data_IF_068207222716
#
_entry.id   IF_068207222716
#
_cell.length_a   1.000
_cell.length_b   1.000
_cell.length_c   1.000
_cell.angle_alpha   90.00
_cell.angle_beta   90.00
_cell.angle_gamma   90.00
#
_symmetry.space_group_name_H-M   'P 1'
#
loop_
_entity.id
_entity.type
_entity.pdbx_description
1 polymer ?
#
# COMPACT_ATOMS: atom_id res chain seq x y z
N UNK A 1 2.45 42.36 13.41
CA UNK A 1 3.06 42.69 11.88
C UNK A 1 1.43 42.66 11.20
N UNK A 2 1.72 43.23 9.78
CA UNK A 2 0.02 43.53 9.31
C UNK A 2 0.31 42.83 7.59
N UNK A 3 -0.50 41.64 7.40
CA UNK A 3 0.08 40.84 6.22
C UNK A 3 -1.25 41.33 5.37
N UNK A 4 -0.84 41.45 3.91
CA UNK A 4 -1.53 42.14 3.26
C UNK A 4 -1.37 40.56 1.98
N UNK A 5 -2.54 39.85 1.80
CA UNK A 5 -3.13 38.62 0.98
C UNK A 5 -3.24 39.13 -0.73
N UNK A 6 -2.60 38.40 -1.41
CA UNK A 6 -2.44 39.19 -2.71
C UNK A 6 -2.56 37.60 -3.55
N UNK A 7 -3.97 37.38 -4.56
CA UNK A 7 -4.72 35.99 -5.27
C UNK A 7 -3.26 36.04 -5.82
N UNK A 8 -2.92 34.89 -6.27
CA UNK A 8 -1.83 34.31 -7.05
C UNK A 8 -3.08 33.07 -7.40
N UNK A 9 -2.69 33.17 -9.43
CA UNK A 9 -2.86 32.49 -10.41
C UNK A 9 -3.10 31.02 -9.30
N UNK A 10 -4.16 30.15 -9.90
CA UNK A 10 -4.45 28.75 -9.79
C UNK A 10 -3.14 27.97 -10.34
N UNK A 11 -2.39 28.27 -11.64
CA UNK A 11 -1.50 27.44 -11.92
C UNK A 11 0.00 27.47 -12.04
N UNK A 12 0.00 28.46 -10.49
CA UNK A 12 1.13 28.73 -9.59
C UNK A 12 1.20 28.14 -8.07
N UNK A 13 0.51 27.38 -7.83
CA UNK A 13 0.30 26.39 -6.79
C UNK A 13 -0.42 25.06 -6.81
N UNK A 14 -0.20 24.30 -5.99
CA UNK A 14 -0.92 22.97 -5.97
C UNK A 14 -1.09 22.64 -4.22
N UNK A 15 -2.24 21.66 -4.23
CA UNK A 15 -2.14 20.78 -2.94
C UNK A 15 -0.78 20.27 -2.80
N UNK A 16 -0.44 19.99 -1.33
CA UNK A 16 0.69 19.29 -0.67
C UNK A 16 0.24 18.09 -1.21
N UNK A 17 -1.14 17.34 -0.59
CA UNK A 17 -1.35 15.86 -0.90
C UNK A 17 -1.46 15.83 -2.22
N UNK A 18 -0.81 14.78 -2.64
CA UNK A 18 -0.87 13.59 -3.78
C UNK A 18 -1.04 12.40 -4.27
N UNK A 19 -1.00 11.91 -2.75
CA UNK A 19 -1.46 10.56 -2.83
C UNK A 19 -2.47 9.94 -1.82
N UNK A 20 -3.15 9.30 -2.24
CA UNK A 20 -4.11 8.30 -1.04
C UNK A 20 -3.25 7.25 -1.07
N UNK A 21 -2.90 6.59 0.41
CA UNK A 21 -2.27 5.27 1.18
C UNK A 21 -3.56 4.67 1.64
N UNK A 22 -3.50 3.20 1.17
CA UNK A 22 -4.79 2.54 2.12
C UNK A 22 -3.66 1.59 3.01
N UNK A 23 -4.55 1.28 3.71
CA UNK A 23 -3.57 0.12 4.86
C UNK A 23 -4.76 -0.85 5.62
N UNK A 24 -4.20 -1.95 5.77
CA UNK A 24 -5.23 -2.87 7.05
C UNK A 24 -4.48 -2.49 8.05
N UNK A 25 -5.32 -2.80 8.91
CA UNK A 25 -4.80 -2.61 11.01
C UNK A 25 -4.06 -3.99 11.12
N UNK A 26 -4.98 -4.78 10.77
CA UNK A 26 -4.52 -5.99 11.46
C UNK A 26 -4.57 -6.27 12.65
N UNK A 27 -5.44 -5.49 13.18
CA UNK A 27 -6.42 -5.53 14.91
C UNK A 27 -7.58 -5.47 14.56
N UNK A 28 -8.24 -5.59 15.78
CA UNK A 28 -9.85 -5.54 16.00
C UNK A 28 -10.17 -3.79 16.11
N UNK A 29 -10.73 -3.27 15.73
CA UNK A 29 -11.23 -2.33 15.84
C UNK A 29 -10.73 -0.89 17.20
N UNK A 30 -11.05 -1.57 18.54
CA UNK A 30 -10.39 -1.19 19.84
C UNK A 30 -8.83 -0.87 19.54
N UNK A 31 -8.09 -2.14 19.43
CA UNK A 31 -6.85 -2.37 19.44
C UNK A 31 -6.10 -1.10 18.36
N UNK A 32 -7.23 -1.24 16.98
CA UNK A 32 -6.45 -0.04 15.97
C UNK A 32 -6.66 1.32 16.82
N UNK A 33 -7.79 2.04 17.07
CA UNK A 33 -8.05 3.22 17.57
C UNK A 33 -7.16 3.61 18.91
N UNK A 34 -6.65 2.16 19.54
CA UNK A 34 -5.64 2.61 20.63
C UNK A 34 -3.79 2.99 20.21
N UNK A 35 -3.59 2.36 18.76
CA UNK A 35 -2.39 2.33 18.57
C UNK A 35 -2.04 3.48 17.68
N UNK A 36 -3.54 3.90 16.82
CA UNK A 36 -3.32 5.07 16.00
C UNK A 36 -3.40 6.34 16.47
N UNK A 37 -3.97 6.16 18.05
CA UNK A 37 -3.58 7.56 18.81
C UNK A 37 -2.93 7.94 19.94
N UNK A 38 -1.99 6.41 20.22
CA UNK A 38 -1.08 6.65 21.23
C UNK A 38 0.44 7.31 20.98
N UNK A 39 0.52 7.84 19.57
CA UNK A 39 2.04 8.12 19.01
C UNK A 39 2.74 6.94 18.60
N UNK A 40 3.76 7.24 17.88
CA UNK A 40 4.72 6.28 17.40
C UNK A 40 4.56 5.71 15.75
N UNK A 41 2.61 5.98 15.54
CA UNK A 41 2.24 5.86 14.50
C UNK A 41 1.06 6.35 14.41
N UNK A 42 0.12 7.01 12.91
CA UNK A 42 -0.76 7.31 13.19
C UNK A 42 -1.51 7.60 11.43
N UNK A 43 -3.02 7.26 11.76
CA UNK A 43 -3.52 7.90 10.02
C UNK A 43 -4.30 8.87 10.14
N UNK A 44 -5.18 9.00 8.54
CA UNK A 44 -5.40 10.31 8.52
C UNK A 44 -7.32 9.56 9.43
N UNK A 45 -7.68 8.80 8.39
CA UNK A 45 -9.03 8.53 8.54
C UNK A 45 -8.66 6.52 9.19
N UNK A 46 -9.50 6.17 10.07
CA UNK A 46 -9.99 5.10 10.29
C UNK A 46 -11.41 4.34 10.07
N UNK A 47 -11.56 3.37 9.13
CA UNK A 47 -12.84 2.84 8.48
C UNK A 47 -13.04 1.54 9.50
N UNK A 48 -13.79 1.50 10.35
CA UNK A 48 -14.52 0.17 10.89
C UNK A 48 -15.47 -0.64 10.27
N UNK A 49 -15.24 -2.07 10.53
CA UNK A 49 -15.86 -3.26 9.90
C UNK A 49 -17.34 -3.04 9.63
N UNK A 50 -17.85 -1.92 10.50
CA UNK A 50 -19.53 -1.69 10.70
C UNK A 50 -19.59 -0.27 11.27
N UNK A 51 -20.67 0.65 10.96
CA UNK A 51 -20.42 1.72 11.46
C UNK A 51 -20.92 1.64 12.57
N UNK A 52 -20.62 2.86 13.41
CA UNK A 52 -20.67 2.56 15.15
C UNK A 52 -21.76 3.56 15.28
N UNK A 53 -22.13 3.74 16.55
CA UNK A 53 -22.96 4.92 17.28
C UNK A 53 -22.42 5.88 18.38
N UNK A 54 -22.64 6.80 17.98
CA UNK A 54 -21.97 8.36 19.58
C UNK A 54 -23.24 8.75 20.00
N UNK A 55 -24.33 8.63 21.02
CA UNK A 55 -25.02 8.96 21.14
C UNK A 55 -26.31 8.39 20.64
N UNK A 56 -27.33 9.28 20.05
CA UNK A 56 -28.00 9.24 18.89
C UNK A 56 -27.50 8.80 17.56
N UNK A 57 -26.17 9.46 17.19
CA UNK A 57 -25.90 9.65 15.65
C UNK A 57 -24.95 8.29 15.53
N UNK A 58 -25.22 8.42 14.16
CA UNK A 58 -24.48 7.17 13.25
C UNK A 58 -23.25 7.49 12.52
N UNK A 59 -22.15 6.67 12.86
CA UNK A 59 -20.72 7.06 11.73
C UNK A 59 -20.05 6.23 11.67
N UNK A 60 -19.87 6.83 10.03
CA UNK A 60 -19.25 5.25 9.23
C UNK A 60 -17.77 5.36 9.27
N UNK A 61 -17.01 6.41 9.84
CA UNK A 61 -15.27 6.16 10.01
C UNK A 61 -15.31 6.99 11.30
N UNK A 62 -13.81 7.04 11.61
CA UNK A 62 -13.18 7.89 12.21
C UNK A 62 -12.22 8.98 11.61
N UNK A 63 -12.05 10.23 12.03
CA UNK A 63 -11.18 11.00 11.73
C UNK A 63 -10.13 11.64 13.27
N UNK A 64 -9.10 11.12 12.64
CA UNK A 64 -8.19 10.94 13.50
C UNK A 64 -7.17 11.96 13.35
N UNK A 65 -6.70 12.59 12.38
CA UNK A 65 -5.63 13.54 11.66
C UNK A 65 -6.25 14.36 11.19
N UNK A 66 -6.26 15.63 11.18
CA UNK A 66 -6.67 16.58 9.85
C UNK A 66 -5.30 16.09 8.85
N UNK A 67 -5.77 16.50 7.08
CA UNK A 67 -5.77 15.94 6.14
C UNK A 67 -4.59 17.26 5.64
N UNK A 68 -4.78 18.30 6.41
CA UNK A 68 -3.58 19.23 6.08
C UNK A 68 -2.45 18.95 6.72
N UNK A 69 -2.41 18.57 8.11
CA UNK A 69 -1.28 17.90 9.25
C UNK A 69 -0.96 16.51 8.20
N UNK A 70 0.83 16.15 9.13
CA UNK A 70 0.99 14.95 8.54
C UNK A 70 0.54 13.81 9.74
N UNK A 71 0.18 12.94 9.38
CA UNK A 71 -0.16 11.24 9.80
C UNK A 71 1.64 10.54 9.66
N UNK A 72 1.43 9.72 10.22
CA UNK A 72 2.27 8.61 10.18
C UNK A 72 2.55 7.48 9.87
N UNK A 73 1.95 7.08 8.83
CA UNK A 73 1.32 5.73 8.48
C UNK A 73 1.89 5.38 7.40
N UNK A 74 2.81 5.95 6.21
CA UNK A 74 3.74 5.22 4.74
C UNK A 74 5.06 4.75 5.73
N UNK A 75 5.58 5.61 6.52
CA UNK A 75 7.03 5.46 7.00
C UNK A 75 8.15 4.97 5.80
N UNK A 76 9.11 4.52 6.04
CA UNK A 76 9.84 4.52 4.70
C UNK A 76 9.33 3.76 3.58
N UNK A 77 8.81 5.08 2.60
CA UNK A 77 7.90 4.82 1.42
C UNK A 77 8.79 5.34 -0.46
N UNK A 78 8.78 5.04 -1.24
CA UNK A 78 8.52 5.81 -2.00
C UNK A 78 7.46 5.05 -3.20
N UNK A 79 6.98 6.43 -3.85
CA UNK A 79 6.16 6.27 -5.23
C UNK A 79 6.66 7.11 -6.25
N UNK A 80 6.64 6.76 -7.47
CA UNK A 80 6.75 7.94 -8.72
C UNK A 80 8.21 8.97 -8.26
N UNK A 81 8.97 8.46 -7.60
CA UNK A 81 10.44 9.36 -7.07
C UNK A 81 10.12 10.42 -6.06
N UNK A 82 9.33 10.03 -5.38
CA UNK A 82 8.77 10.60 -4.03
C UNK A 82 8.83 9.76 -2.98
N UNK A 83 10.16 10.01 -2.15
CA UNK A 83 9.96 9.62 -0.66
C UNK A 83 9.52 10.07 0.50
N UNK A 84 9.19 9.27 1.34
CA UNK A 84 8.79 9.80 2.50
C UNK A 84 7.31 9.86 2.51
N UNK A 85 6.28 9.33 2.23
CA UNK A 85 5.06 9.49 1.32
C UNK A 85 3.92 9.89 2.55
N UNK A 86 4.43 9.90 3.90
CA UNK A 86 3.52 10.75 4.75
C UNK A 86 3.79 12.17 4.80
N UNK A 87 4.72 13.14 3.87
CA UNK A 87 4.94 14.12 3.85
C UNK A 87 3.97 14.60 2.56
N UNK A 88 3.53 14.01 1.72
CA UNK A 88 2.37 14.14 0.75
C UNK A 88 1.02 13.30 0.42
N UNK A 89 0.77 12.79 1.70
CA UNK A 89 -0.14 11.27 1.49
C UNK A 89 -1.23 11.90 2.76
N UNK A 90 -2.36 10.54 1.85
CA UNK A 90 -3.24 10.90 3.28
C UNK A 90 -3.35 9.22 3.22
N UNK A 91 -3.19 8.77 4.90
CA UNK A 91 -3.54 7.37 4.76
C UNK A 91 -4.84 7.37 5.43
N UNK A 92 -5.38 5.88 5.17
CA UNK A 92 -6.46 5.56 5.42
C UNK A 92 -6.29 4.44 5.99
N UNK A 93 -6.24 3.86 7.34
CA UNK A 93 -6.88 2.37 8.07
C UNK A 93 -8.17 1.68 7.62
N UNK A 94 -7.93 0.54 7.60
CA UNK A 94 -9.05 -0.10 7.35
C UNK A 94 -9.36 -1.39 8.34
N UNK A 95 -10.21 -1.39 9.16
CA UNK A 95 -9.95 -2.59 10.37
C UNK A 95 -10.73 -3.90 9.73
N UNK A 96 -9.46 -4.77 9.59
CA UNK A 96 -9.25 -5.50 8.42
C UNK A 96 -7.98 -6.74 9.23
N UNK A 97 -8.26 -7.65 9.09
CA UNK A 97 -7.53 -8.36 9.71
C UNK A 97 -6.26 -9.25 9.80
N UNK A 98 -6.38 -8.82 8.06
CA UNK A 98 -5.33 -9.37 6.98
C UNK A 98 -5.65 -10.67 6.73
N UNK A 99 -4.63 -11.74 6.68
CA UNK A 99 -4.74 -13.40 6.60
C UNK A 99 -4.61 -13.99 7.78
N UNK A 100 -5.30 -15.24 8.03
CA UNK A 100 -5.53 -15.98 9.17
C UNK A 100 -4.65 -17.76 8.59
N UNK A 101 -4.89 -18.67 9.33
CA UNK A 101 -3.80 -19.68 8.91
C UNK A 101 -5.34 -20.92 9.23
N UNK A 102 -5.81 -21.66 8.20
CA UNK A 102 -6.79 -22.36 8.81
C UNK A 102 -5.99 -23.74 9.24
N UNK A 103 -6.59 -24.05 10.55
CA UNK A 103 -6.15 -25.43 11.37
C UNK A 103 -6.32 -26.35 11.24
N UNK A 104 -6.19 -27.24 11.59
CA UNK A 104 -6.31 -28.80 10.91
C UNK A 104 -8.35 -29.43 11.77
N UNK A 105 -8.71 -28.64 12.77
CA UNK A 105 -10.50 -28.76 13.16
C UNK A 105 -11.13 -27.63 12.07
N UNK A 106 -10.44 -26.67 11.22
CA UNK A 106 -11.06 -25.81 10.20
C UNK A 106 -11.52 -24.56 10.93
N UNK A 107 -11.03 -24.28 11.97
CA UNK A 107 -11.08 -22.98 12.74
C UNK A 107 -10.43 -21.84 11.88
N UNK A 108 -10.36 -20.73 11.86
CA UNK A 108 -9.38 -19.37 11.41
C UNK A 108 -8.98 -18.79 12.05
N UNK A 109 -7.47 -18.86 12.78
CA UNK A 109 -6.83 -17.95 13.74
C UNK A 109 -5.79 -16.77 12.66
N UNK A 110 -6.28 -15.96 12.98
CA UNK A 110 -6.12 -14.48 12.68
C UNK A 110 -4.47 -14.03 13.71
N UNK A 111 -3.80 -13.19 12.76
CA UNK A 111 -2.53 -13.10 13.40
C UNK A 111 -2.68 -12.12 15.25
N UNK A 112 -3.87 -11.84 15.02
CA UNK A 112 -4.59 -10.29 16.15
C UNK A 112 -4.50 -11.66 17.52
N UNK A 113 -5.34 -12.37 16.98
CA UNK A 113 -5.83 -13.52 18.10
C UNK A 113 -4.18 -13.90 19.19
N UNK A 114 -3.49 -14.24 18.53
CA UNK A 114 -2.13 -14.67 18.88
C UNK A 114 -1.81 -13.96 19.65
N UNK A 115 -1.69 -12.40 19.20
CA UNK A 115 -1.40 -11.22 20.22
C UNK A 115 -2.45 -11.18 21.18
N UNK A 116 -3.93 -11.38 21.10
CA UNK A 116 -3.95 -10.97 22.20
C UNK A 116 -4.48 -12.07 23.59
N UNK A 117 -3.94 -13.41 23.11
CA UNK A 117 -3.51 -14.75 23.69
C UNK A 117 -1.99 -14.00 24.55
N UNK A 118 -1.10 -13.37 23.78
CA UNK A 118 -0.20 -13.06 24.49
C UNK A 118 0.34 -12.19 25.32
N UNK A 119 -0.85 -11.49 25.20
CA UNK A 119 -1.27 -10.26 25.75
C UNK A 119 -1.69 -10.83 27.13
N UNK A 120 -2.56 -11.84 27.33
CA UNK A 120 -3.30 -12.23 28.09
C UNK A 120 -2.23 -13.10 29.16
N UNK A 121 -1.23 -13.86 28.64
CA UNK A 121 0.08 -14.41 29.06
C UNK A 121 0.29 -13.40 30.07
N UNK A 122 1.02 -12.64 29.46
CA UNK A 122 1.67 -11.83 30.28
C UNK A 122 0.84 -11.18 31.15
N UNK A 123 -0.40 -10.46 30.72
CA UNK A 123 -0.90 -10.00 32.22
C UNK A 123 -1.10 -11.10 33.48
N UNK A 124 -1.55 -12.25 33.16
CA UNK A 124 -1.53 -13.29 34.01
C UNK A 124 0.06 -13.66 35.03
N UNK A 125 0.86 -13.70 34.26
CA UNK A 125 2.23 -13.80 34.70
C UNK A 125 2.36 -12.68 35.37
N UNK A 126 2.45 -11.60 35.27
CA UNK A 126 1.96 -10.37 35.96
C UNK A 126 1.91 -10.28 36.99
N UNK A 127 0.35 -10.48 36.87
CA UNK A 127 -0.47 -10.48 38.51
C UNK A 127 -0.06 -11.75 39.46
N UNK A 128 0.46 -12.73 38.97
CA UNK A 128 1.05 -13.97 39.61
C UNK A 128 2.77 -13.91 40.17
N UNK A 129 3.34 -13.07 39.83
CA UNK A 129 4.84 -13.39 39.84
C UNK A 129 5.50 -11.60 40.22
N UNK A 130 4.51 -10.66 39.90
CA UNK A 130 5.04 -9.18 40.00
C UNK A 130 3.59 -8.19 40.24
N UNK A 131 2.87 -9.10 40.63
CA UNK A 131 1.50 -8.32 41.52
C UNK A 131 2.01 -6.09 41.60
N UNK A 132 3.15 -6.08 42.36
CA UNK A 132 3.10 -4.78 42.58
C UNK A 132 3.78 -3.96 41.42
N UNK A 133 4.38 -4.34 40.51
CA UNK A 133 4.48 -3.91 38.70
C UNK A 133 3.15 -3.86 37.81
N UNK A 134 2.44 -4.69 37.92
CA UNK A 134 0.79 -4.69 37.58
C UNK A 134 0.09 -3.60 38.05
N UNK A 135 0.26 -3.15 39.28
CA UNK A 135 -0.60 -2.96 39.75
C UNK A 135 0.09 -1.35 39.63
N UNK A 136 1.18 -1.15 39.47
CA UNK A 136 1.74 0.23 38.98
C UNK A 136 1.71 0.40 37.63
N UNK A 137 2.08 -0.16 37.29
CA UNK A 137 1.17 -0.39 35.39
C UNK A 137 -0.19 -0.10 35.05
N UNK A 138 -0.92 -0.49 35.88
CA UNK A 138 -2.37 -0.22 35.89
C UNK A 138 -2.68 1.50 36.36
N UNK A 139 -1.90 1.69 37.56
CA UNK A 139 -2.60 3.09 38.14
C UNK A 139 -1.62 4.13 37.25
N UNK A 140 -0.29 3.72 36.65
CA UNK A 140 0.15 5.10 35.75
C UNK A 140 -0.59 5.02 34.50
N UNK A 141 -1.54 4.15 34.07
CA UNK A 141 -1.69 4.05 32.78
C UNK A 141 -0.70 3.90 31.86
N UNK A 142 0.31 2.64 31.91
CA UNK A 142 1.69 2.04 31.39
C UNK A 142 1.34 0.67 31.10
N UNK A 143 0.20 -0.18 31.41
CA UNK A 143 0.22 -1.45 30.93
C UNK A 143 0.68 -1.65 29.26
N UNK A 144 -0.31 -0.69 28.78
CA UNK A 144 0.18 -1.13 27.24
C UNK A 144 1.15 -0.88 26.78
N UNK A 145 1.63 0.36 27.31
CA UNK A 145 2.87 0.43 26.57
C UNK A 145 4.08 -0.54 27.08
N UNK A 146 4.16 -1.19 27.68
CA UNK A 146 4.24 -2.04 28.47
C UNK A 146 4.19 -3.25 27.98
N UNK A 147 2.82 -3.92 27.34
CA UNK A 147 2.83 -4.56 26.75
C UNK A 147 3.08 -5.23 24.81
N UNK A 148 3.40 -3.80 24.20
CA UNK A 148 3.46 -3.33 23.31
C UNK A 148 5.15 -3.56 23.32
N UNK A 149 5.74 -3.60 24.16
CA UNK A 149 7.05 -3.77 24.03
C UNK A 149 7.28 -5.65 23.91
N UNK A 150 6.48 -6.26 24.33
CA UNK A 150 6.41 -7.75 24.17
C UNK A 150 5.80 -8.40 22.99
N UNK A 151 5.12 -7.56 22.20
CA UNK A 151 4.13 -8.13 21.24
C UNK A 151 5.39 -7.81 19.45
N UNK A 152 5.07 -8.48 18.87
CA UNK A 152 5.59 -8.09 17.16
C UNK A 152 5.87 -6.71 16.47
N UNK A 153 6.45 -6.26 16.19
CA UNK A 153 6.16 -5.64 14.89
C UNK A 153 5.13 -3.84 15.46
N UNK A 154 4.64 -3.46 16.12
CA UNK A 154 4.12 -2.51 16.95
C UNK A 154 5.37 -1.55 16.60
N UNK A 155 5.02 -0.41 16.31
CA UNK A 155 5.56 0.89 16.84
C UNK A 155 5.26 1.12 18.09
N UNK A 156 6.28 1.05 18.87
CA UNK A 156 5.86 1.25 20.44
C UNK A 156 5.12 2.97 20.36
N UNK A 157 4.44 2.78 21.78
CA UNK A 157 3.75 3.79 21.72
C UNK A 157 4.58 4.92 22.43
N UNK A 158 4.06 6.54 22.30
CA UNK A 158 5.31 7.02 22.79
C UNK A 158 5.47 7.45 24.34
N UNK A 159 4.65 6.89 25.03
CA UNK A 159 4.71 7.02 26.69
C UNK A 159 5.66 5.08 26.53
N UNK A 160 6.32 4.80 25.70
CA UNK A 160 7.03 3.41 26.12
C UNK A 160 8.29 4.18 26.98
N UNK A 161 9.10 4.97 26.08
CA UNK A 161 10.09 5.64 27.21
C UNK A 161 9.55 6.23 28.75
N UNK A 162 8.04 6.77 29.19
CA UNK A 162 7.88 6.55 30.90
C UNK A 162 7.78 5.58 30.79
N UNK A 163 7.46 3.58 30.45
CA UNK A 163 7.33 2.75 31.55
C UNK A 163 8.61 2.63 31.94
N UNK A 164 8.95 2.35 30.72
CA UNK A 164 11.26 1.89 31.06
C UNK A 164 11.54 3.01 32.21
N UNK A 165 11.60 3.86 32.46
CA UNK A 165 11.61 5.12 33.72
C UNK A 165 10.82 4.16 34.75
N UNK A 166 10.27 3.57 35.23
CA UNK A 166 9.09 3.09 36.20
C UNK A 166 9.58 1.74 36.12
N UNK A 167 9.93 1.15 35.21
CA UNK A 167 9.80 -0.64 36.01
C UNK A 167 11.40 -1.31 35.56
N UNK A 168 11.83 -1.80 36.30
CA UNK A 168 13.17 -2.03 36.04
C UNK A 168 13.68 -3.10 34.91
N UNK A 169 14.55 -2.18 34.45
CA UNK A 169 15.27 -3.08 32.76
C UNK A 169 15.36 -4.81 33.23
N UNK A 170 15.97 -5.36 34.20
CA UNK A 170 15.34 -6.47 34.30
C UNK A 170 14.13 -7.30 34.40
N UNK A 171 13.79 -6.36 34.56
CA UNK A 171 11.82 -6.92 34.93
C UNK A 171 11.31 -6.97 32.73
N UNK A 172 11.91 -5.66 32.48
CA UNK A 172 11.53 -5.65 30.72
C UNK A 172 12.38 -6.88 30.58
N UNK A 173 13.51 -7.41 30.42
CA UNK A 173 13.77 -8.24 28.86
C UNK A 173 14.02 -9.53 30.25
N UNK A 174 13.46 -10.17 31.04
CA UNK A 174 12.54 -10.57 31.58
C UNK A 174 11.24 -11.04 30.99
N UNK A 175 10.48 -10.21 30.54
CA UNK A 175 8.84 -10.44 29.71
C UNK A 175 9.49 -10.44 28.24
N UNK A 176 10.23 -9.99 27.92
CA UNK A 176 10.55 -9.32 26.55
C UNK A 176 11.14 -11.45 26.17
N UNK A 177 11.99 -12.27 27.25
CA UNK A 177 12.33 -13.36 26.81
C UNK A 177 10.92 -14.72 27.10
N UNK A 178 10.23 -13.73 27.92
CA UNK A 178 8.73 -14.69 27.95
C UNK A 178 7.83 -14.95 26.74
N UNK A 179 8.11 -13.52 26.70
CA UNK A 179 7.57 -13.34 25.47
C UNK A 179 7.81 -14.23 24.51
N UNK A 180 8.98 -14.00 24.03
CA UNK A 180 9.70 -14.87 22.66
C UNK A 180 9.49 -16.46 22.98
N UNK A 181 10.00 -17.23 24.49
CA UNK A 181 9.51 -18.47 24.37
C UNK A 181 8.44 -19.08 24.58
N UNK A 182 7.24 -18.11 24.41
CA UNK A 182 5.58 -18.40 24.52
C UNK A 182 5.06 -18.55 22.94
N UNK A 183 6.07 -17.33 22.24
CA UNK A 183 5.88 -17.61 20.76
C UNK A 183 6.50 -18.98 19.95
N UNK A 184 7.44 -18.93 20.42
CA UNK A 184 8.22 -20.46 19.53
C UNK A 184 7.11 -21.88 20.18
N UNK A 185 6.28 -21.83 21.02
CA UNK A 185 5.08 -22.98 21.51
C UNK A 185 3.77 -22.72 20.78
N UNK A 186 3.72 -21.66 20.62
CA UNK A 186 2.00 -21.13 20.31
C UNK A 186 2.19 -20.00 19.02
N UNK A 187 2.87 -19.13 18.87
CA UNK A 187 2.69 -18.24 17.38
C UNK A 187 3.01 -19.27 16.00
N UNK A 188 1.79 -19.41 15.46
CA UNK A 188 1.42 -20.41 14.28
C UNK A 188 2.21 -19.71 13.03
N UNK A 189 2.28 -18.18 13.03
CA UNK A 189 2.63 -17.31 12.41
C UNK A 189 4.54 -17.28 11.86
N UNK A 190 5.04 -17.58 13.28
CA UNK A 190 6.36 -16.93 13.36
C UNK A 190 7.45 -17.25 12.43
N UNK A 191 6.80 -18.55 11.72
CA UNK A 191 7.86 -18.88 10.52
C UNK A 191 7.25 -18.65 9.02
N UNK A 192 6.45 -17.71 9.24
CA UNK A 192 5.58 -17.45 7.95
C UNK A 192 6.19 -16.02 6.88
N UNK A 193 6.31 -16.32 6.08
CA UNK A 193 6.98 -14.89 5.22
C UNK A 193 6.00 -14.51 4.24
N UNK A 194 5.89 -13.01 3.65
CA UNK A 194 4.72 -12.39 2.86
C UNK A 194 5.14 -13.61 1.44
N UNK A 195 6.42 -14.08 1.33
CA UNK A 195 6.76 -15.49 -0.06
C UNK A 195 6.02 -16.24 0.24
N UNK A 196 5.17 -17.05 1.57
CA UNK A 196 4.64 -18.16 1.84
C UNK A 196 2.96 -18.03 1.37
N UNK A 197 3.28 -16.88 1.22
CA UNK A 197 1.38 -16.50 1.92
C UNK A 197 0.16 -17.21 0.52
N UNK A 198 0.74 -17.32 -1.08
CA UNK A 198 0.39 -17.63 -2.08
C UNK A 198 0.47 -18.63 -2.31
N UNK A 199 1.51 -19.50 -1.67
CA UNK A 199 1.11 -20.76 -1.66
C UNK A 199 0.18 -22.05 -0.59
N UNK A 200 0.31 -20.91 0.31
CA UNK A 200 -0.43 -20.98 1.64
C UNK A 200 -2.29 -21.20 1.34
N UNK A 201 -2.85 -19.99 0.53
CA UNK A 201 -3.83 -20.00 0.10
C UNK A 201 -4.17 -20.67 -1.16
N UNK A 202 -3.44 -20.92 -2.26
CA UNK A 202 -3.02 -22.13 -2.93
C UNK A 202 -3.63 -23.79 -2.42
N UNK A 203 -3.00 -23.83 -1.14
CA UNK A 203 -3.53 -25.07 -0.25
C UNK A 203 -4.56 -25.09 0.33
N UNK A 204 -5.24 -24.25 0.54
CA UNK A 204 -6.48 -23.77 1.25
C UNK A 204 -6.14 -23.61 2.78
N UNK A 205 -4.89 -23.47 3.35
CA UNK A 205 -4.19 -23.08 4.55
C UNK A 205 -3.96 -21.75 5.05
N UNK A 206 -4.20 -20.99 3.94
CA UNK A 206 -4.40 -19.37 4.46
C UNK A 206 -5.78 -19.05 3.73
N UNK A 207 -6.35 -18.07 4.68
CA UNK A 207 -7.40 -17.01 4.46
C UNK A 207 -7.61 -15.85 4.56
N UNK A 208 -7.66 -14.42 3.70
CA UNK A 208 -7.70 -13.05 3.59
C UNK A 208 -9.37 -12.91 4.23
N UNK A 209 -9.11 -11.94 5.06
CA UNK A 209 -10.26 -11.50 5.56
C UNK A 209 -10.71 -10.41 4.51
N UNK A 210 -12.08 -10.81 4.65
CA UNK A 210 -12.62 -9.70 3.76
C UNK A 210 -13.19 -8.20 3.93
N UNK A 211 -13.12 -7.39 3.19
CA UNK A 211 -13.55 -5.99 3.22
C UNK A 211 -15.18 -6.07 3.35
N UNK A 212 -15.75 -5.56 4.22
CA UNK A 212 -17.46 -5.38 4.15
C UNK A 212 -17.92 -4.32 3.34
N UNK A 213 -18.75 -4.44 2.74
CA UNK A 213 -19.86 -3.82 2.26
C UNK A 213 -19.72 -2.38 2.73
N UNK A 214 -19.96 -2.38 3.88
CA UNK A 214 -19.62 -0.82 4.70
C UNK A 214 -18.78 -0.26 4.27
N UNK A 215 -17.43 -0.88 4.74
CA UNK A 215 -15.90 -0.81 4.49
C UNK A 215 -16.07 0.27 2.38
N UNK A 216 -16.74 -0.84 1.90
CA UNK A 216 -16.30 -0.34 0.80
C UNK A 216 -16.97 1.23 0.22
N UNK A 217 -18.34 1.33 0.90
CA UNK A 217 -19.12 1.91 0.96
C UNK A 217 -18.73 3.54 1.25
N UNK A 218 -17.97 3.10 2.67
CA UNK A 218 -17.70 4.54 3.03
C UNK A 218 -16.06 4.68 2.56
N UNK A 219 -15.26 4.01 2.50
CA UNK A 219 -14.28 4.22 1.56
C UNK A 219 -14.15 5.34 -0.21
N UNK A 220 -15.58 4.47 -0.43
CA UNK A 220 -15.85 5.58 -1.93
C UNK A 220 -16.71 6.96 -1.38
N UNK A 221 -17.21 7.13 -0.76
CA UNK A 221 -17.73 8.35 -0.01
C UNK A 221 -16.62 9.15 0.68
N UNK A 222 -16.01 8.46 1.15
CA UNK A 222 -15.15 9.41 1.90
C UNK A 222 -13.32 9.76 0.66
N UNK A 223 -13.23 9.30 0.11
CA UNK A 223 -12.75 10.11 -1.13
C UNK A 223 -13.43 10.51 -1.97
N UNK A 224 -14.37 10.34 -2.52
CA UNK A 224 -15.50 11.23 -3.56
C UNK A 224 -16.33 12.31 -2.96
N UNK A 225 -16.46 12.37 -1.76
CA UNK A 225 -17.43 13.40 -1.13
C UNK A 225 -17.12 14.29 0.44
N UNK A 226 -15.70 13.77 0.52
CA UNK A 226 -14.70 14.42 1.38
C UNK A 226 -13.54 14.83 0.99
N UNK A 227 -12.14 13.67 0.47
CA UNK A 227 -11.00 14.07 0.19
C UNK A 227 -10.89 14.95 -0.71
N UNK A 228 -11.65 14.81 -1.61
CA UNK A 228 -11.60 15.18 -3.33
C UNK A 228 -12.08 16.30 -3.00
N UNK A 229 -13.09 17.29 -2.59
CA UNK A 229 -13.77 18.15 -2.13
C UNK A 229 -12.42 19.45 -1.49
N UNK A 230 -12.00 18.74 -0.04
CA UNK A 230 -11.67 19.56 0.70
C UNK A 230 -9.99 19.43 -0.36
N UNK A 231 -9.49 18.60 -1.66
CA UNK A 231 -8.31 19.01 -2.13
C UNK A 231 -8.39 19.57 -3.09
N UNK A 232 -9.59 19.60 -3.78
CA UNK A 232 -10.28 20.73 -4.85
C UNK A 232 -9.37 21.98 -5.03
N UNK A 233 -8.66 22.86 -6.12
CA UNK A 233 -8.68 23.99 -5.98
C UNK A 233 -9.43 24.07 -7.29
N UNK A 234 -10.39 25.46 -6.85
CA UNK A 234 -11.45 26.10 -6.93
C UNK A 234 -10.85 27.16 -8.12
N UNK A 235 -11.57 26.95 -9.36
CA UNK A 235 -11.47 28.42 -10.33
C UNK A 235 -12.33 29.17 -10.37
N UNK A 236 -12.40 30.03 -9.55
CA UNK A 236 -13.33 31.84 -8.97
C UNK A 236 -13.91 32.00 -10.44
N UNK A 237 -12.98 32.35 -11.37
CA UNK A 237 -13.66 32.57 -12.71
C UNK A 237 -14.32 31.67 -13.68
N UNK A 238 -14.01 30.45 -13.65
CA UNK A 238 -14.42 29.31 -14.45
C UNK A 238 -15.70 28.34 -13.61
N UNK A 239 -15.44 28.60 -12.30
CA UNK A 239 -16.16 27.69 -11.23
C UNK A 239 -15.97 26.35 -11.39
N UNK A 240 -14.42 26.28 -12.33
CA UNK A 240 -14.19 24.63 -12.64
C UNK A 240 -13.42 24.29 -11.11
N UNK A 241 -13.51 23.06 -10.58
CA UNK A 241 -13.12 22.27 -9.47
C UNK A 241 -11.43 21.43 -10.20
N UNK A 242 -10.20 21.60 -9.69
CA UNK A 242 -9.51 20.40 -9.94
C UNK A 242 -9.07 19.84 -8.65
N UNK A 243 -9.30 18.30 -9.04
CA UNK A 243 -8.70 17.00 -8.49
C UNK A 243 -7.62 16.91 -8.89
N UNK A 244 -6.56 16.59 -7.70
CA UNK A 244 -4.80 16.63 -8.33
C UNK A 244 -4.44 15.32 -7.67
N UNK A 245 -5.08 14.35 -7.03
CA UNK A 245 -4.72 13.04 -6.60
C UNK A 245 -5.19 12.25 -8.05
N UNK A 246 -4.54 11.73 -9.02
CA UNK A 246 -5.31 10.78 -10.53
C UNK A 246 -4.86 9.54 -9.93
N UNK A 247 -6.25 8.70 -10.34
CA UNK A 247 -6.59 7.18 -9.87
C UNK A 247 -5.07 6.37 -9.31
N UNK A 248 -3.54 6.53 -10.48
CA UNK A 248 -2.82 5.77 -10.31
C UNK A 248 -2.15 6.03 -8.84
N UNK A 249 -2.44 7.36 -8.06
CA UNK A 249 -1.96 7.56 -6.52
C UNK A 249 -2.37 7.33 -5.69
N UNK A 250 -4.17 6.40 -5.65
CA UNK A 250 -3.98 5.78 -5.05
C UNK A 250 -3.68 4.78 -4.73
N UNK A 251 -3.20 4.37 -3.80
CA UNK A 251 -2.17 2.95 -3.59
C UNK A 251 -2.27 2.36 -2.47
N UNK A 252 -1.54 1.19 -2.43
CA UNK A 252 -1.54 0.59 -1.27
C UNK A 252 -0.01 0.63 -0.44
N UNK A 253 -0.20 0.52 1.19
CA UNK A 253 0.99 0.48 2.02
C UNK A 253 2.14 -0.77 0.85
N UNK A 254 1.58 -1.46 0.33
CA UNK A 254 2.84 -2.59 -0.14
C UNK A 254 2.98 -1.99 -2.05
N UNK A 255 2.37 -1.07 -2.17
CA UNK A 255 2.85 -0.44 -3.60
C UNK A 255 3.94 1.00 -2.85
N UNK A 256 3.56 1.62 -2.06
CA UNK A 256 4.89 2.59 -1.37
C UNK A 256 6.12 1.67 -0.68
N UNK A 257 6.19 0.53 -0.58
CA UNK A 257 6.81 -0.17 0.52
C UNK A 257 7.18 -1.54 0.51
N UNK A 258 7.24 -2.48 -1.29
CA UNK A 258 7.22 -3.41 -1.39
C UNK A 258 8.06 -4.07 -0.69
N UNK A 259 7.75 -5.25 -0.02
CA UNK A 259 8.79 -6.92 0.61
C UNK A 259 8.48 -6.36 2.01
N UNK A 260 8.20 -4.70 2.65
CA UNK A 260 8.09 -4.33 3.64
C UNK A 260 6.94 -4.18 4.47
N UNK A 261 6.06 -4.01 3.49
CA UNK A 261 4.15 -4.03 3.51
C UNK A 261 3.46 -5.23 2.30
N UNK A 262 2.44 -5.47 2.65
CA UNK A 262 1.82 -6.19 2.27
C UNK A 262 -0.05 -6.12 2.12
N UNK A 263 0.01 -4.95 3.09
CA UNK A 263 -1.66 -4.54 3.35
C UNK A 263 -1.45 -3.29 1.89
N UNK A 264 -3.66 -3.17 1.37
CA UNK A 264 -4.02 -3.74 2.16
C UNK A 264 -4.69 -5.06 1.56
N UNK A 265 -3.48 -5.68 0.76
CA UNK A 265 -3.78 -7.25 0.75
C UNK A 265 -4.68 -7.24 -0.73
N UNK A 266 -4.78 -8.40 -1.24
CA UNK A 266 -5.31 -8.81 -2.34
C UNK A 266 -6.89 -8.63 -2.54
N UNK A 267 -7.52 -8.62 -1.61
CA UNK A 267 -8.89 -8.87 -1.75
C UNK A 267 -9.83 -6.80 -1.46
N UNK A 268 -9.34 -6.01 -1.85
CA UNK A 268 -9.74 -4.86 -1.57
C UNK A 268 -9.90 -4.05 -3.60
N UNK A 269 -8.81 -4.16 -3.95
CA UNK A 269 -8.73 -3.08 -4.93
C UNK A 269 -9.87 -3.42 -6.04
N UNK A 270 -9.71 -4.67 -6.57
CA UNK A 270 -11.08 -4.54 -7.81
C UNK A 270 -11.90 -3.91 -7.73
N UNK A 271 -13.01 -4.19 -6.58
CA UNK A 271 -14.38 -3.83 -6.10
C UNK A 271 -13.85 -2.07 -6.00
N UNK A 272 -12.56 -1.64 -5.25
CA UNK A 272 -12.82 -0.10 -5.53
C UNK A 272 -12.95 0.53 -7.18
N UNK A 273 -12.42 0.25 -7.67
CA UNK A 273 -12.33 -0.55 -9.32
C UNK A 273 -13.19 0.26 -10.19
N UNK A 274 -13.98 -0.74 -9.45
CA UNK A 274 -15.68 -1.01 -10.39
C UNK A 274 -16.70 0.31 -10.00
N UNK A 275 -15.83 1.07 -8.85
CA UNK A 275 -16.49 2.10 -8.35
C UNK A 275 -15.45 3.24 -8.74
N UNK A 276 -15.02 2.90 -9.74
CA UNK A 276 -13.91 4.42 -10.01
C UNK A 276 -13.22 5.08 -8.96
N UNK A 277 -12.70 4.27 -7.91
CA UNK A 277 -11.45 4.35 -6.78
C UNK A 277 -10.57 3.92 -7.25
N UNK A 278 -9.38 4.68 -8.04
CA UNK A 278 -7.56 4.23 -7.58
C UNK A 278 -7.46 3.43 -9.12
N UNK A 279 -6.26 3.39 -9.82
CA UNK A 279 -5.95 2.94 -11.10
C UNK A 279 -7.02 0.85 -11.47
N UNK A 280 -7.05 0.87 -12.89
CA UNK A 280 -7.41 -0.03 -12.82
C UNK A 280 -7.37 -0.30 -14.66
N UNK A 281 -6.85 -1.68 -14.99
CA UNK A 281 -6.22 -1.88 -16.43
C UNK A 281 -7.59 -1.97 -16.76
N UNK A 282 -8.03 -2.06 -18.70
CA UNK A 282 -9.32 -2.10 -19.78
C UNK A 282 -8.50 -3.90 -19.95
N UNK A 283 -10.12 -4.72 -19.26
CA UNK A 283 -9.86 -6.03 -19.42
C UNK A 283 -9.61 -6.52 -20.98
N UNK A 284 -10.33 -5.98 -21.75
CA UNK A 284 -10.09 -6.34 -23.57
C UNK A 284 -8.61 -6.20 -23.97
N UNK A 285 -8.29 -4.89 -23.55
CA UNK A 285 -7.33 -4.38 -23.86
C UNK A 285 -5.82 -5.41 -23.17
N UNK A 286 -6.00 -5.90 -22.15
CA UNK A 286 -5.50 -6.75 -21.12
C UNK A 286 -5.37 -8.08 -22.48
N UNK A 287 -6.78 -8.86 -22.50
CA UNK A 287 -6.46 -9.70 -22.90
C UNK A 287 -5.89 -9.72 -24.62
N UNK A 288 -6.13 -8.35 -25.43
CA UNK A 288 -5.57 -7.89 -26.57
C UNK A 288 -4.30 -8.19 -26.43
N UNK A 289 -3.48 -7.26 -25.65
CA UNK A 289 -2.18 -7.83 -24.96
C UNK A 289 -1.75 -9.30 -25.44
N UNK A 290 -2.41 -9.79 -24.15
CA UNK A 290 -1.92 -11.55 -23.42
C UNK A 290 -2.03 -12.22 -24.90
N UNK A 291 -2.96 -11.96 -25.70
CA UNK A 291 -2.83 -12.98 -26.53
C UNK A 291 -1.77 -12.88 -27.93
N UNK A 292 -0.82 -11.82 -27.62
CA UNK A 292 0.22 -11.19 -28.66
C UNK A 292 1.30 -11.36 -27.70
N UNK A 293 1.61 -11.72 -26.66
CA UNK A 293 2.49 -12.14 -26.16
C UNK A 293 2.75 -13.51 -25.69
N UNK A 294 4.19 -14.11 -26.27
CA UNK A 294 4.49 -15.32 -25.56
C UNK A 294 5.72 -15.33 -25.04
N UNK A 295 6.11 -16.35 -24.34
CA UNK A 295 6.96 -16.60 -23.12
C UNK A 295 8.52 -17.01 -24.16
N UNK A 296 8.04 -17.88 -25.52
CA UNK A 296 9.21 -18.53 -25.87
C UNK A 296 10.56 -18.71 -25.78
N UNK A 297 11.01 -17.02 -26.12
CA UNK A 297 11.98 -16.14 -26.02
C UNK A 297 12.39 -16.21 -24.39
N UNK A 298 12.19 -16.71 -22.86
CA UNK A 298 12.57 -16.01 -21.82
C UNK A 298 11.34 -14.82 -20.98
N UNK A 299 12.05 -14.47 -20.46
CA UNK A 299 11.21 -13.37 -19.82
C UNK A 299 12.60 -12.01 -19.85
N UNK A 300 11.79 -11.01 -19.97
CA UNK A 300 12.73 -9.83 -20.18
C UNK A 300 12.22 -9.39 -18.44
N UNK A 301 13.15 -9.60 -17.67
CA UNK A 301 13.50 -8.71 -16.37
C UNK A 301 13.26 -7.63 -16.05
N UNK A 302 14.56 -7.24 -17.87
CA UNK A 302 14.89 -5.70 -17.68
C UNK A 302 14.13 -4.89 -17.91
N UNK A 303 12.77 -5.38 -19.00
CA UNK A 303 11.95 -4.70 -19.25
C UNK A 303 10.81 -4.79 -17.86
N UNK A 304 10.44 -5.73 -17.44
CA UNK A 304 9.74 -5.51 -16.44
C UNK A 304 9.71 -4.73 -15.31
N UNK A 305 10.96 -4.18 -14.97
CA UNK A 305 11.71 -3.69 -13.93
C UNK A 305 11.62 -2.08 -14.70
N UNK A 306 11.82 -1.73 -15.54
CA UNK A 306 11.90 -0.63 -16.08
C UNK A 306 10.37 0.29 -16.10
N UNK A 307 9.36 -1.09 -16.98
CA UNK A 307 8.17 -0.62 -16.65
C UNK A 307 7.40 -0.25 -15.11
N UNK A 308 7.68 -1.17 -14.16
CA UNK A 308 7.01 -0.79 -13.10
C UNK A 308 7.71 0.10 -12.45
N UNK A 309 9.19 0.78 -12.40
CA UNK A 309 9.70 1.84 -12.06
C UNK A 309 9.16 2.60 -12.77
N UNK A 310 8.49 2.79 -14.36
CA UNK A 310 8.21 3.72 -14.88
C UNK A 310 6.35 4.28 -14.39
N UNK A 311 5.74 2.82 -13.82
CA UNK A 311 4.63 2.75 -13.57
C UNK A 311 4.52 3.79 -12.06
N UNK A 312 5.56 3.63 -11.28
CA UNK A 312 5.89 4.65 -10.07
C UNK A 312 6.52 3.72 -9.33
N UNK A 313 6.95 2.10 -9.06
CA UNK A 313 7.45 1.34 -8.10
C UNK A 313 9.13 2.08 -7.86
N UNK A 314 9.58 1.66 -6.56
CA UNK A 314 11.36 1.58 -6.39
C UNK A 314 11.82 0.73 -6.85
N UNK A 315 12.36 0.43 -7.73
CA UNK A 315 12.62 -0.72 -8.45
C UNK A 315 14.25 -0.53 -9.16
N UNK A 316 15.57 -1.37 -8.75
CA UNK A 316 16.06 -0.93 -10.01
C UNK A 316 16.20 -1.68 -10.76
N UNK A 317 16.60 -1.55 -12.04
CA UNK A 317 17.04 -2.34 -13.65
C UNK A 317 18.01 -3.04 -13.66
N UNK A 318 18.19 -4.37 -12.98
CA UNK A 318 19.12 -5.62 -12.82
C UNK A 318 19.31 -6.27 -13.87
N UNK A 319 18.16 -6.35 -14.44
CA UNK A 319 18.06 -7.37 -15.68
C UNK A 319 17.70 -9.15 -15.12
N UNK A 320 17.79 -9.30 -13.84
CA UNK A 320 17.96 -10.51 -13.17
C UNK A 320 16.14 -10.61 -12.43
N UNK A 321 16.23 -11.67 -12.15
CA UNK A 321 14.85 -11.96 -11.34
C UNK A 321 15.52 -12.22 -9.86
N UNK A 322 16.03 -10.96 -9.13
CA UNK A 322 16.31 -10.81 -7.99
C UNK A 322 14.84 -10.44 -6.81
N UNK A 323 15.56 -10.56 -5.52
CA UNK A 323 14.62 -10.35 -4.51
C UNK A 323 13.45 -8.97 -4.35
N UNK A 324 14.10 -7.95 -5.11
CA UNK A 324 13.49 -6.48 -5.05
C UNK A 324 12.23 -7.12 -6.07
N UNK A 325 12.56 -7.93 -7.28
CA UNK A 325 12.00 -7.72 -8.44
C UNK A 325 10.65 -8.60 -7.65
N UNK A 326 10.75 -9.75 -7.42
CA UNK A 326 10.43 -10.73 -6.80
C UNK A 326 8.78 -9.83 -5.85
N UNK A 327 9.41 -8.63 -4.72
CA UNK A 327 8.53 -8.52 -3.79
C UNK A 327 7.70 -7.22 -4.63
N UNK A 328 8.38 -6.46 -5.55
CA UNK A 328 7.35 -5.29 -6.25
C UNK A 328 6.39 -6.08 -7.10
N UNK A 329 7.09 -7.29 -8.07
CA UNK A 329 5.74 -8.06 -8.96
C UNK A 329 4.88 -8.61 -7.39
N UNK A 330 5.03 -9.08 -6.55
CA UNK A 330 4.26 -9.46 -5.82
C UNK A 330 3.29 -8.19 -5.12
N UNK A 331 3.83 -7.37 -5.07
CA UNK A 331 2.86 -5.65 -4.43
C UNK A 331 2.10 -5.64 -5.39
N UNK A 332 2.62 -5.57 -6.82
CA UNK A 332 1.55 -4.70 -7.92
C UNK A 332 0.70 -6.44 -8.37
N UNK A 333 0.95 -7.49 -8.09
CA UNK A 333 -0.14 -8.91 -8.08
C UNK A 333 -1.12 -8.41 -7.27
N UNK A 334 -0.48 -8.45 -6.16
CA UNK A 334 -1.93 -8.33 -5.02
C UNK A 334 -2.69 -6.98 -5.09
N UNK A 335 -2.00 -5.81 -5.87
CA UNK A 335 -3.08 -4.84 -6.29
C UNK A 335 -4.09 -5.14 -7.95
N UNK A 336 -2.88 -5.81 -8.56
CA UNK A 336 -3.69 -5.63 -10.29
C UNK A 336 -3.86 -7.39 -10.38
N UNK A 337 -3.50 -8.12 -9.58
CA UNK A 337 -3.85 -9.91 -10.11
C UNK A 337 -3.88 -10.52 -8.82
N UNK A 338 -4.87 -9.89 -7.87
CA UNK A 338 -4.87 -10.62 -7.07
C UNK A 338 -5.27 -12.14 -6.39
N UNK A 339 -5.40 -12.70 -8.10
CA UNK A 339 -5.66 -14.35 -8.24
C UNK A 339 -4.06 -14.80 -7.88
N UNK A 340 -3.14 -14.27 -8.20
CA UNK A 340 -1.53 -14.67 -8.50
C UNK A 340 -0.55 -13.40 -8.03
N UNK A 341 -0.53 -13.77 -6.82
CA UNK A 341 0.61 -12.77 -5.55
C UNK A 341 1.80 -13.51 -5.11
N UNK A 342 2.20 -15.06 -6.49
CA UNK A 342 3.43 -15.24 -6.43
C UNK A 342 4.61 -14.37 -6.02
N UNK A 343 4.86 -13.42 -6.70
CA UNK A 343 5.78 -12.43 -7.08
C UNK A 343 6.50 -13.15 -8.15
N UNK A 344 5.84 -14.15 -8.97
CA UNK A 344 6.76 -14.56 -10.38
C UNK A 344 5.87 -14.00 -11.46
N UNK A 345 6.29 -12.92 -12.48
CA UNK A 345 5.56 -13.06 -13.59
C UNK A 345 5.06 -13.91 -14.24
N UNK A 346 3.60 -13.71 -14.71
CA UNK A 346 3.11 -14.52 -15.40
C UNK A 346 2.14 -13.50 -16.82
N UNK A 347 2.38 -14.45 -18.25
CA UNK A 347 1.88 -13.41 -19.56
C UNK A 347 1.12 -12.11 -19.07
N UNK A 348 -0.35 -13.18 -17.68
CA UNK A 348 -1.29 -11.93 -17.67
C UNK A 348 -0.63 -10.90 -16.57
N UNK A 349 0.42 -10.69 -15.99
CA UNK A 349 1.08 -9.83 -15.07
C UNK A 349 1.86 -8.77 -15.91
N UNK A 350 2.63 -9.50 -16.88
CA UNK A 350 2.99 -8.45 -18.25
C UNK A 350 1.80 -7.37 -18.87
N UNK A 351 0.91 -8.54 -19.32
CA UNK A 351 -0.27 -7.63 -20.14
C UNK A 351 -1.09 -6.85 -19.31
N UNK A 352 -1.37 -6.49 -17.82
CA UNK A 352 -1.43 -5.94 -16.85
C UNK A 352 -0.55 -4.82 -16.57
N UNK A 353 0.60 -4.90 -16.81
CA UNK A 353 1.40 -3.65 -16.34
C UNK A 353 1.42 -2.69 -17.40
N UNK A 354 1.67 -3.77 -19.03
CA UNK A 354 1.64 -2.91 -20.05
C UNK A 354 0.14 -1.94 -20.41
N UNK A 355 -1.01 -3.09 -20.24
CA UNK A 355 -2.17 -1.98 -20.07
C UNK A 355 -2.24 -0.38 -19.33
N UNK A 356 -1.83 -1.24 -18.05
CA UNK A 356 -1.86 0.09 -17.26
C UNK A 356 -0.66 0.96 -17.67
N UNK A 357 0.34 0.85 -18.65
CA UNK A 357 1.03 1.71 -18.69
C UNK A 357 0.58 2.66 -20.12
N UNK A 358 -0.33 2.09 -20.87
CA UNK A 358 -0.84 2.36 -21.73
C UNK A 358 -1.94 3.42 -21.76
N UNK A 359 -2.82 3.24 -20.68
CA UNK A 359 -4.24 3.94 -20.01
C UNK A 359 -3.42 4.96 -19.17
N UNK A 360 -2.58 5.05 -18.39
CA UNK A 360 -2.04 5.65 -17.23
C UNK A 360 -0.95 6.93 -17.71
N UNK A 361 0.18 6.41 -18.53
CA UNK A 361 0.98 7.13 -19.32
C UNK A 361 1.18 6.58 -20.72
N UNK A 362 0.34 7.70 -21.58
CA UNK A 362 0.48 7.01 -22.99
C UNK A 362 1.40 8.44 -23.31
N UNK A 363 1.94 7.74 -24.48
CA UNK A 363 3.27 8.55 -25.15
C UNK A 363 2.84 10.24 -25.33
N UNK A 364 1.75 10.23 -25.68
CA UNK A 364 1.31 11.84 -25.93
C UNK A 364 1.60 13.09 -24.80
N UNK A 365 1.41 12.28 -23.46
CA UNK A 365 1.78 12.64 -22.11
C UNK A 365 3.45 13.25 -21.86
N UNK A 366 4.16 12.57 -23.20
CA UNK A 366 5.46 13.22 -22.52
C UNK A 366 6.11 14.36 -23.04
N UNK A 367 4.61 14.82 -23.58
CA UNK A 367 4.90 16.72 -24.41
C UNK A 367 4.34 17.55 -23.54
N UNK A 368 3.48 17.17 -22.68
CA UNK A 368 2.85 18.21 -22.29
C UNK A 368 2.55 19.06 -21.10
N UNK A 369 3.77 18.65 -20.64
CA UNK A 369 3.94 19.81 -19.06
C UNK A 369 5.16 20.26 -19.12
N UNK A 370 5.77 21.58 -18.28
CA UNK A 370 6.46 22.00 -18.29
C UNK A 370 7.44 21.30 -17.13
N UNK A 371 7.87 20.08 -16.84
CA UNK A 371 8.34 19.51 -16.21
C UNK A 371 8.98 18.19 -16.62
N UNK A 372 9.75 18.59 -18.03
CA UNK A 372 10.41 17.46 -18.59
C UNK A 372 11.28 16.54 -17.78
N UNK A 373 11.21 15.79 -17.00
CA UNK A 373 12.33 14.70 -16.98
C UNK A 373 12.76 13.83 -17.75
N UNK A 374 13.87 14.15 -18.11
CA UNK A 374 14.73 13.48 -19.34
C UNK A 374 14.39 11.86 -19.52
N UNK A 375 13.42 11.50 -20.24
CA UNK A 375 13.71 9.98 -20.44
C UNK A 375 14.78 9.87 -20.96
N UNK A 376 15.45 8.52 -20.15
CA UNK A 376 16.59 8.10 -21.71
C UNK A 376 16.06 7.77 -23.15
N UNK A 377 16.13 8.03 -24.19
CA UNK A 377 15.60 8.23 -25.19
C UNK A 377 16.03 6.97 -25.83
N UNK A 378 15.16 6.00 -26.09
CA UNK A 378 15.27 4.99 -27.26
C UNK A 378 16.71 4.73 -27.60
N UNK A 379 17.73 3.33 -27.84
CA UNK A 379 18.06 2.69 -28.41
C UNK A 379 16.73 1.74 -29.05
N UNK A 380 16.25 1.75 -29.59
CA UNK A 380 14.99 0.38 -30.48
C UNK A 380 15.35 -0.56 -30.08
N UNK A 381 15.13 -1.38 -29.24
CA UNK A 381 15.30 -2.66 -29.12
C UNK A 381 13.79 -3.01 -30.16
N UNK A 382 14.32 -3.39 -31.06
CA UNK A 382 13.75 -4.02 -32.17
C UNK A 382 13.06 -5.17 -31.55
N UNK A 383 11.65 -5.51 -30.97
CA UNK A 383 11.12 -7.27 -31.41
C UNK A 383 11.07 -7.30 -32.58
N UNK A 384 12.17 -8.56 -32.68
CA UNK A 384 12.34 -9.05 -34.13
C UNK A 384 11.18 -10.30 -34.28
N UNK A 385 10.57 -9.42 -35.19
CA UNK A 385 9.44 -10.30 -36.28
C UNK A 385 10.35 -10.46 -37.72
N UNK A 386 11.26 -11.80 -37.36
CA UNK A 386 11.81 -12.16 -38.74
C UNK A 386 10.47 -12.90 -39.67
N UNK A 387 10.13 -12.08 -40.18
CA UNK A 387 9.06 -13.27 -41.76
C UNK A 387 10.52 -13.55 -42.24
N UNK A 388 10.42 -14.80 -42.50
CA UNK A 388 10.75 -15.54 -43.92
C UNK A 388 10.45 -15.02 -45.38
N UNK A 389 11.37 -14.33 -46.02
CA UNK A 389 11.29 -14.25 -47.68
C UNK A 389 12.40 -13.61 -48.14
N UNK A 390 12.49 -15.19 -48.99
CA UNK A 390 13.44 -15.18 -49.76
C UNK A 390 13.60 -13.71 -50.84
N UNK A 391 14.94 -13.50 -51.07
CA UNK A 391 14.82 -12.25 -51.90
C UNK A 391 15.14 -12.70 -53.06
N UNK A 392 14.44 -11.87 -54.44
CA UNK A 392 14.73 -11.89 -55.71
C UNK A 392 14.46 -9.81 -56.19
N UNK A 393 15.05 -8.88 -56.44
CA UNK A 393 15.15 -8.61 -57.57
C UNK A 393 14.16 -7.37 -57.93
N UNK A 394 14.72 -6.16 -57.36
CA UNK A 394 14.89 -4.94 -58.32
C UNK A 394 13.86 -3.62 -58.61
N UNK A 395 14.49 -2.55 -58.51
CA UNK A 395 14.13 -1.18 -58.92
C UNK A 395 12.78 -0.75 -58.80
N UNK A 396 12.86 1.01 -58.70
CA UNK A 396 13.51 1.89 -59.14
C UNK A 396 13.00 3.15 -58.81
N UNK A 397 14.13 4.14 -58.09
CA UNK A 397 14.55 5.51 -57.98
C UNK A 397 13.88 6.19 -57.69
N UNK A 398 14.36 7.34 -56.51
CA UNK A 398 13.95 8.57 -56.63
C UNK A 398 13.27 9.30 -55.49
N UNK A 399 12.91 10.44 -54.72
CA UNK A 399 14.16 11.10 -54.46
C UNK A 399 13.96 12.44 -53.24
N UNK A 400 14.71 12.91 -52.95
CA UNK A 400 15.38 14.44 -51.90
C UNK A 400 14.20 14.95 -51.46
N UNK A 401 14.54 15.05 -50.29
CA UNK A 401 14.56 17.17 -49.83
C UNK A 401 13.18 17.45 -49.52
N UNK A 402 12.70 18.45 -48.50
CA UNK A 402 13.35 19.18 -47.17
C UNK A 402 12.21 20.04 -46.89
N UNK A 403 12.59 19.88 -45.38
CA UNK A 403 12.61 21.88 -44.68
C UNK A 403 11.04 22.27 -44.21
N UNK A 404 10.88 22.83 -43.38
CA UNK A 404 11.05 24.10 -42.35
C UNK A 404 9.30 24.43 -41.98
N UNK A 405 9.23 24.81 -40.99
CA UNK A 405 9.03 25.76 -39.77
C UNK A 405 7.69 26.67 -40.12
N UNK A 406 6.37 26.88 -39.00
CA UNK A 406 6.16 27.85 -38.28
C UNK A 406 6.04 27.68 -36.61
#
# INVERSE_FOLDING_TARGET
MKEKRISVDKRNFDKRQRFIVLHYTAFDEKDSLETLTRGGLSAHFLVPKQPFKVDEESYDYYKLVDINDRAWHAGCSHFKGRESLNDNSIGIEIVNYGFGLVQDSGEIVFTYQIEAQLKTFIVETLKAQHEPVYQQLVNEKLLDAFLSDMQRGMIPPSDRERYKEKISEAIIEEYKKRAEQWRQSNDRFLSITPKDLYQLEQEKKLVWDDYTDHQYDTLVKLIEENIKPAMAIIDEESEHSYYQIPPQFILGHSDVAPGRKIDPGPRLWKKLAERNIGAWPDEAEVCAIEQAITLEHGIDYKWIQDALGHYGYDINSTGQFDEQTQNVIRSFQMHFEPENYSGTPSVRTISLLEALLKKYYPESMLTDYPRSFNLPTEKKSSVFFKETRNPENNNETNSFACCVMS
#
